data_IF_539673077995
#
_entry.id   IF_539673077995
#
_cell.length_a   1.000
_cell.length_b   1.000
_cell.length_c   1.000
_cell.angle_alpha   90.00
_cell.angle_beta   90.00
_cell.angle_gamma   90.00
#
_symmetry.space_group_name_H-M   'P 1'
#
loop_
_entity.id
_entity.type
_entity.pdbx_description
1 polymer ?
#
# COMPACT_ATOMS: atom_id res chain seq x y z
N UNK A 1 -0.82 -5.18 6.04
CA UNK A 1 -0.02 -4.78 5.32
C UNK A 1 1.18 -4.42 5.39
N UNK A 2 1.57 -3.40 6.08
CA UNK A 2 3.25 -2.97 6.83
C UNK A 2 3.40 -4.23 8.05
N UNK A 3 2.45 -3.72 9.32
CA UNK A 3 2.18 -4.84 10.32
C UNK A 3 3.84 -4.65 11.30
N UNK A 4 4.46 -4.00 11.40
CA UNK A 4 5.77 -3.59 12.02
C UNK A 4 5.16 -2.11 12.77
N UNK A 5 4.27 -1.49 12.50
CA UNK A 5 3.66 -0.37 13.43
C UNK A 5 4.81 1.06 13.62
N UNK A 6 5.24 0.58 11.98
CA UNK A 6 6.29 1.51 11.65
C UNK A 6 6.10 2.77 10.52
N UNK A 7 5.30 2.61 9.72
CA UNK A 7 4.66 3.37 8.87
C UNK A 7 3.09 3.40 8.68
N UNK A 8 2.70 4.49 8.01
CA UNK A 8 1.46 4.85 7.97
C UNK A 8 1.18 4.92 6.19
N UNK A 9 0.35 4.11 5.93
CA UNK A 9 0.07 3.73 4.44
C UNK A 9 -1.09 3.76 3.96
N UNK A 10 -1.92 4.12 3.14
CA UNK A 10 -2.97 3.68 2.46
C UNK A 10 -3.07 3.03 1.20
N UNK A 11 -3.61 1.92 0.61
CA UNK A 11 -3.83 0.67 -0.45
C UNK A 11 -5.28 0.80 -0.88
N UNK A 12 -5.26 1.51 -2.77
CA UNK A 12 -6.31 0.97 -3.11
C UNK A 12 -6.00 0.18 -4.33
N UNK A 13 -6.86 -0.92 -4.88
CA UNK A 13 -7.06 -1.96 -6.02
C UNK A 13 -8.15 -1.49 -6.96
N UNK A 14 -8.17 -1.76 -7.78
CA UNK A 14 -9.26 -1.93 -8.81
C UNK A 14 -9.08 -2.67 -9.86
N UNK A 15 -10.00 -3.72 -10.51
CA UNK A 15 -9.88 -4.29 -11.54
C UNK A 15 -10.66 -3.94 -13.11
N UNK A 16 -11.08 -2.66 -12.43
CA UNK A 16 -11.67 -1.58 -13.57
C UNK A 16 -10.94 -0.42 -14.11
N UNK A 17 -10.33 -0.86 -15.67
CA UNK A 17 -8.92 0.19 -16.18
C UNK A 17 -9.28 1.57 -16.22
N UNK A 18 -10.72 2.19 -16.38
CA UNK A 18 -11.53 3.58 -16.60
C UNK A 18 -11.15 3.83 -14.50
N UNK A 19 -11.41 3.15 -13.88
CA UNK A 19 -11.41 3.61 -12.56
C UNK A 19 -10.13 3.23 -12.15
N UNK A 20 -8.96 2.75 -12.74
CA UNK A 20 -7.11 2.69 -11.76
C UNK A 20 -6.86 4.33 -12.53
N UNK A 21 -7.22 4.71 -14.28
CA UNK A 21 -7.08 6.09 -14.86
C UNK A 21 -6.99 6.96 -13.92
N UNK A 22 -8.30 6.97 -13.64
CA UNK A 22 -9.14 8.26 -12.24
C UNK A 22 -8.17 8.54 -10.95
N UNK A 23 -7.69 6.90 -10.29
CA UNK A 23 -6.99 6.77 -9.15
C UNK A 23 -5.74 7.46 -9.26
N UNK A 24 -5.47 7.06 -10.51
CA UNK A 24 -3.77 7.34 -10.66
C UNK A 24 -4.12 9.36 -10.94
N UNK A 25 -4.28 9.94 -11.71
CA UNK A 25 -5.12 11.14 -11.98
C UNK A 25 -4.88 11.70 -10.71
N UNK A 26 -5.79 11.64 -9.57
CA UNK A 26 -5.85 12.20 -8.84
C UNK A 26 -4.85 11.78 -7.38
N UNK A 27 -4.45 10.93 -7.00
CA UNK A 27 -2.58 10.54 -6.37
C UNK A 27 -1.61 11.39 -7.02
N UNK A 28 -1.48 11.67 -8.67
CA UNK A 28 -0.35 12.46 -9.14
C UNK A 28 -0.83 14.01 -8.45
N UNK A 29 -2.33 14.22 -8.86
CA UNK A 29 -2.73 15.71 -8.96
C UNK A 29 -2.80 16.20 -7.14
N UNK A 30 -3.18 15.29 -6.49
CA UNK A 30 -3.35 16.17 -4.95
C UNK A 30 -2.00 15.68 -4.36
N UNK A 31 -0.78 14.40 -4.77
CA UNK A 31 0.61 14.67 -4.31
C UNK A 31 -0.31 13.80 -3.22
N UNK A 32 -0.94 13.14 -2.98
CA UNK A 32 -1.17 11.86 -1.97
C UNK A 32 -0.19 10.56 -1.91
N UNK A 33 0.73 10.83 -2.23
CA UNK A 33 1.64 9.39 -2.59
C UNK A 33 2.74 9.38 -1.61
N UNK A 34 3.14 8.22 -1.44
CA UNK A 34 4.05 7.84 -0.24
C UNK A 34 5.66 8.07 -0.27
N UNK A 35 5.80 8.50 0.80
CA UNK A 35 7.72 8.56 0.47
C UNK A 35 8.62 7.35 0.63
N UNK A 36 9.65 7.57 0.12
CA UNK A 36 10.57 6.31 -0.90
C UNK A 36 10.81 5.71 0.72
N UNK A 37 10.97 5.57 1.73
CA UNK A 37 11.13 4.89 2.47
C UNK A 37 10.43 4.44 3.44
N UNK A 38 9.07 5.25 3.18
CA UNK A 38 7.64 4.50 3.70
C UNK A 38 7.12 3.08 2.93
N UNK A 39 7.52 3.65 1.58
CA UNK A 39 7.34 2.50 0.50
C UNK A 39 8.00 1.11 0.39
N UNK A 40 9.51 1.41 0.97
CA UNK A 40 10.62 -0.03 1.33
C UNK A 40 9.93 0.06 2.55
N UNK A 41 9.46 0.41 3.55
CA UNK A 41 9.12 -0.47 4.72
C UNK A 41 7.68 -1.24 4.44
N UNK A 42 6.86 -0.51 3.65
CA UNK A 42 5.67 -1.46 3.95
C UNK A 42 5.84 -2.90 2.51
N UNK A 43 6.33 -2.35 0.76
CA UNK A 43 7.33 -4.18 0.61
C UNK A 43 7.73 -5.11 1.72
N UNK A 44 8.91 -4.41 2.75
CA UNK A 44 9.45 -5.25 3.61
C UNK A 44 8.40 -6.01 4.03
N UNK A 45 7.64 -5.09 4.95
CA UNK A 45 6.18 -6.02 5.59
C UNK A 45 5.41 -7.06 5.08
N UNK A 46 5.04 -6.23 3.64
CA UNK A 46 4.19 -7.40 2.67
C UNK A 46 5.21 -8.65 2.85
N UNK A 47 6.68 -9.29 2.13
CA UNK A 47 7.26 -10.22 2.22
C UNK A 47 6.58 -11.36 3.52
N UNK A 48 6.41 -11.01 4.28
CA UNK A 48 5.75 -11.70 6.15
C UNK A 48 4.54 -11.84 5.86
N UNK A 49 3.94 -11.04 5.50
CA UNK A 49 2.22 -10.66 5.45
C UNK A 49 1.71 -12.18 5.91
N UNK A 50 1.58 -12.81 4.78
CA UNK A 50 1.30 -14.74 4.76
C UNK A 50 1.51 -15.04 6.29
N UNK A 51 2.73 -15.29 6.35
CA UNK A 51 2.98 -15.87 7.72
C UNK A 51 2.79 -15.50 9.00
N UNK A 52 2.03 -13.35 9.15
CA UNK A 52 1.91 -13.06 10.06
C UNK A 52 0.43 -13.34 9.98
N UNK A 53 -0.31 -13.57 8.53
CA UNK A 53 -1.93 -13.68 9.20
C UNK A 53 -2.22 -15.21 9.27
N UNK A 54 -1.51 -15.83 8.98
CA UNK A 54 -1.58 -17.67 9.29
C UNK A 54 -1.40 -17.99 10.78
N UNK A 55 -0.93 -16.79 11.70
CA UNK A 55 -0.56 -17.14 12.82
C UNK A 55 -1.27 -16.28 13.52
N UNK A 56 -2.41 -15.63 13.47
CA UNK A 56 -2.87 -15.09 13.79
C UNK A 56 -4.26 -15.25 13.80
N UNK A 57 -4.82 -16.11 12.37
CA UNK A 57 -5.77 -17.08 12.04
C UNK A 57 -6.04 -18.27 12.90
#
# INVERSE_FOLDING_TARGET
MGGHSDAVAGLVATAIDDLGAQLAFISNSTGGVLGPQDSYLLIRGIKTLGLRMEQIN
#
